data_IF_553717555728
#
_entry.id   IF_553717555728
#
_cell.length_a   1.000
_cell.length_b   1.000
_cell.length_c   1.000
_cell.angle_alpha   90.00
_cell.angle_beta   90.00
_cell.angle_gamma   90.00
#
_symmetry.space_group_name_H-M   'P 1'
#
loop_
_entity.id
_entity.type
_entity.pdbx_description
1 polymer ?
#
# COMPACT_ATOMS: atom_id res chain seq x y z
N UNK A 1 -35.99 20.70 34.65
CA UNK A 1 -34.74 21.78 34.47
C UNK A 1 -33.50 21.64 33.64
N UNK A 2 -34.02 21.83 31.69
CA UNK A 2 -33.39 21.63 30.64
C UNK A 2 -33.47 22.71 29.63
N UNK A 3 -32.95 23.75 29.95
CA UNK A 3 -32.79 25.20 29.23
C UNK A 3 -31.30 25.37 28.65
N UNK A 4 -30.15 24.75 30.01
CA UNK A 4 -28.65 24.98 29.47
C UNK A 4 -28.18 24.44 28.17
N UNK A 5 -28.31 23.24 27.85
CA UNK A 5 -27.71 22.55 26.80
C UNK A 5 -28.78 22.96 25.32
N UNK A 6 -29.25 23.81 25.00
CA UNK A 6 -30.07 24.56 24.02
C UNK A 6 -29.40 25.53 23.66
N UNK A 7 -28.99 26.57 24.37
CA UNK A 7 -28.59 28.12 24.02
C UNK A 7 -27.14 27.93 23.86
N UNK A 8 -26.17 26.55 23.51
CA UNK A 8 -24.91 26.30 22.56
C UNK A 8 -24.73 25.83 21.40
N UNK A 9 -25.72 25.44 21.43
CA UNK A 9 -26.59 25.09 19.57
C UNK A 9 -27.31 25.99 18.91
N UNK A 10 -27.39 27.11 19.62
CA UNK A 10 -28.30 28.26 18.86
C UNK A 10 -27.32 29.48 18.58
N UNK A 11 -26.51 29.49 18.32
CA UNK A 11 -25.33 30.20 17.30
C UNK A 11 -25.09 29.67 16.50
N UNK A 12 -25.25 28.92 15.17
CA UNK A 12 -25.93 29.87 14.22
C UNK A 12 -25.25 30.64 13.84
N UNK A 13 -24.36 30.53 12.35
CA UNK A 13 -24.63 30.70 11.41
C UNK A 13 -24.74 31.73 10.97
N UNK A 14 -23.47 32.83 11.62
CA UNK A 14 -22.75 34.25 10.79
C UNK A 14 -21.51 34.34 10.76
N UNK A 15 -20.36 33.76 9.92
CA UNK A 15 -19.47 33.59 9.13
C UNK A 15 -19.18 33.08 7.79
N UNK A 16 -20.34 33.13 7.17
CA UNK A 16 -20.51 32.47 5.07
C UNK A 16 -19.81 34.14 5.31
N UNK A 17 -18.81 33.92 4.28
CA UNK A 17 -18.26 34.86 3.11
C UNK A 17 -16.79 35.34 2.98
N UNK A 18 -15.93 34.61 2.19
CA UNK A 18 -14.65 35.28 1.63
C UNK A 18 -14.53 34.74 0.79
N UNK A 19 -15.60 34.41 -0.63
CA UNK A 19 -14.80 34.39 -1.81
C UNK A 19 -15.01 35.40 -2.69
N UNK A 20 -13.79 35.83 -3.24
CA UNK A 20 -13.83 37.33 -4.74
C UNK A 20 -11.97 37.18 -4.89
N UNK A 21 -11.72 36.19 -6.06
CA UNK A 21 -11.76 37.11 -7.47
C UNK A 21 -10.56 37.55 -7.15
N UNK A 22 -9.05 36.58 -7.37
CA UNK A 22 -8.09 37.46 -8.07
C UNK A 22 -7.96 36.38 -9.51
N UNK A 23 -8.76 36.70 -10.53
CA UNK A 23 -8.39 36.45 -11.42
C UNK A 23 -7.62 37.51 -12.46
N UNK A 24 -6.07 37.04 -13.00
CA UNK A 24 -5.42 37.86 -13.76
C UNK A 24 -5.16 36.60 -15.33
N UNK A 25 -4.72 37.80 -15.96
CA UNK A 25 -4.99 37.19 -17.65
C UNK A 25 -3.97 35.87 -18.38
N UNK A 26 -4.28 35.00 -18.57
CA UNK A 26 -3.78 34.01 -19.52
C UNK A 26 -2.55 34.73 -20.41
N UNK A 27 -1.67 34.39 -21.51
CA UNK A 27 -1.57 33.53 -22.07
C UNK A 27 -0.57 32.24 -22.39
N UNK A 28 -0.93 31.32 -23.41
CA UNK A 28 -0.46 30.34 -23.50
C UNK A 28 0.51 29.52 -22.79
N UNK A 29 -0.11 28.17 -23.12
CA UNK A 29 -0.02 26.78 -22.99
C UNK A 29 1.40 26.29 -24.16
N UNK A 30 2.50 25.03 -23.75
CA UNK A 30 2.65 24.28 -24.09
C UNK A 30 1.73 22.79 -23.90
N UNK A 31 1.60 22.65 -25.00
CA UNK A 31 1.59 20.70 -25.21
C UNK A 31 1.54 19.87 -24.70
N UNK A 32 0.99 18.79 -24.73
CA UNK A 32 1.10 17.56 -23.68
C UNK A 32 2.26 17.10 -24.03
N UNK A 33 3.29 16.68 -23.39
CA UNK A 33 4.44 15.83 -23.61
C UNK A 33 3.61 14.31 -22.62
N UNK A 34 3.39 13.40 -23.08
CA UNK A 34 3.25 11.88 -22.34
C UNK A 34 4.60 11.70 -22.26
N UNK A 35 4.23 10.93 -20.71
CA UNK A 35 5.67 9.76 -20.22
C UNK A 35 5.02 10.14 -18.37
N UNK A 36 5.06 8.87 -17.62
CA UNK A 36 5.21 7.24 -17.95
C UNK A 36 4.22 7.04 -16.70
N UNK A 37 2.69 5.78 -17.68
CA UNK A 37 2.03 4.97 -17.05
C UNK A 37 3.32 4.55 -15.65
N UNK A 38 2.67 4.58 -14.91
CA UNK A 38 3.63 3.50 -13.86
C UNK A 38 3.55 1.87 -14.40
N UNK A 39 4.43 1.37 -14.79
CA UNK A 39 3.88 -0.49 -15.19
C UNK A 39 2.90 -0.87 -14.25
N UNK A 40 2.01 -1.10 -14.33
CA UNK A 40 1.22 -2.20 -14.17
C UNK A 40 2.03 -3.69 -13.98
N UNK A 41 2.88 -3.73 -13.07
CA UNK A 41 3.04 -4.86 -12.75
C UNK A 41 2.44 -6.04 -13.00
N UNK A 42 2.57 -6.58 -15.00
CA UNK A 42 2.49 -7.92 -14.90
C UNK A 42 2.93 -9.07 -14.02
N UNK A 43 2.15 -9.24 -13.24
CA UNK A 43 2.71 -10.63 -12.66
C UNK A 43 2.59 -11.77 -13.70
N UNK A 44 3.30 -11.27 -14.81
CA UNK A 44 3.36 -12.88 -15.96
C UNK A 44 3.84 -14.01 -14.92
N UNK A 45 3.08 -14.37 -14.23
CA UNK A 45 3.21 -15.71 -13.92
C UNK A 45 3.79 -16.62 -15.06
N UNK A 46 5.10 -16.84 -14.98
CA UNK A 46 5.83 -17.39 -15.94
C UNK A 46 5.40 -18.90 -15.47
N UNK A 47 4.71 -19.46 -16.65
CA UNK A 47 4.28 -20.71 -16.46
C UNK A 47 6.11 -21.58 -16.26
N UNK A 48 6.44 -22.12 -15.09
CA UNK A 48 7.70 -22.65 -14.35
C UNK A 48 7.57 -23.84 -15.39
N UNK A 49 8.15 -24.22 -16.41
CA UNK A 49 8.60 -25.80 -16.70
C UNK A 49 9.08 -26.24 -15.65
N UNK A 50 8.11 -27.09 -15.37
CA UNK A 50 8.57 -28.65 -14.33
C UNK A 50 9.47 -29.12 -14.66
N UNK A 51 10.94 -28.72 -14.14
CA UNK A 51 11.58 -29.74 -14.44
C UNK A 51 12.02 -31.12 -13.01
N UNK A 52 11.51 -31.92 -13.81
CA UNK A 52 11.35 -32.83 -13.22
C UNK A 52 12.33 -33.46 -12.47
N UNK A 53 12.42 -33.50 -11.09
CA UNK A 53 13.41 -33.54 -10.36
C UNK A 53 14.03 -32.34 -9.54
N UNK A 54 13.68 -31.31 -9.60
CA UNK A 54 14.11 -30.36 -8.64
C UNK A 54 13.02 -29.69 -7.53
N UNK A 55 14.13 -29.23 -6.45
CA UNK A 55 13.03 -28.74 -5.27
C UNK A 55 12.21 -27.89 -5.45
N UNK A 56 11.17 -27.49 -5.23
CA UNK A 56 10.30 -26.06 -5.05
C UNK A 56 10.05 -25.79 -4.60
N UNK A 57 9.93 -24.14 -4.01
CA UNK A 57 9.67 -23.64 -2.67
C UNK A 57 8.48 -23.16 -3.19
N UNK A 58 7.41 -23.09 -2.00
CA UNK A 58 6.28 -23.13 -2.03
C UNK A 58 5.84 -22.18 -0.71
N UNK A 59 5.25 -21.29 -0.45
CA UNK A 59 4.55 -20.63 0.48
C UNK A 59 2.87 -20.37 0.63
N UNK A 60 2.14 -20.12 1.06
CA UNK A 60 0.50 -19.92 1.30
C UNK A 60 0.79 -18.19 1.06
N UNK A 61 1.44 -17.67 1.91
CA UNK A 61 1.89 -16.38 1.49
C UNK A 61 3.44 -15.60 1.27
N UNK A 62 3.68 -15.22 0.44
CA UNK A 62 4.91 -14.94 0.09
C UNK A 62 4.97 -13.01 0.60
N UNK A 63 4.23 -12.26 1.05
CA UNK A 63 4.37 -11.22 1.39
C UNK A 63 3.75 -11.16 3.10
N UNK A 64 4.27 -10.66 3.85
CA UNK A 64 3.41 -9.84 5.38
C UNK A 64 3.44 -8.45 5.28
N UNK A 65 2.48 -7.68 5.51
CA UNK A 65 2.37 -6.52 5.84
C UNK A 65 2.28 -6.06 7.31
N UNK A 66 3.02 -5.52 7.93
CA UNK A 66 3.06 -5.48 9.95
C UNK A 66 2.00 -4.10 9.59
N UNK A 67 2.00 -3.56 8.76
CA UNK A 67 0.87 -2.24 9.05
C UNK A 67 1.58 -0.95 9.97
N UNK A 68 1.04 -0.05 10.67
CA UNK A 68 1.36 0.89 11.63
C UNK A 68 2.11 0.30 12.82
N UNK A 69 3.46 0.55 12.94
CA UNK A 69 4.43 -0.11 13.80
C UNK A 69 4.85 1.11 14.68
N UNK A 70 4.90 1.22 16.38
CA UNK A 70 5.10 1.73 16.80
C UNK A 70 7.07 1.78 17.11
N UNK A 71 7.54 2.62 17.20
CA UNK A 71 9.35 2.15 17.33
C UNK A 71 9.98 1.57 18.73
N UNK A 72 9.01 1.30 19.54
CA UNK A 72 9.46 0.15 20.76
C UNK A 72 8.42 -0.96 20.54
N UNK A 73 8.23 -1.07 19.70
CA UNK A 73 7.03 -2.63 19.74
C UNK A 73 8.56 -3.59 18.79
N UNK A 74 8.18 -5.09 19.16
CA UNK A 74 9.36 -5.69 18.68
C UNK A 74 7.91 -6.72 18.01
N UNK A 75 7.96 -7.07 16.55
CA UNK A 75 6.70 -7.93 16.24
C UNK A 75 7.60 -8.52 15.21
N UNK A 76 6.68 -9.97 15.68
CA UNK A 76 7.24 -11.40 14.45
C UNK A 76 6.67 -12.11 13.61
N UNK A 77 6.84 -12.09 12.34
CA UNK A 77 6.09 -12.93 11.26
C UNK A 77 6.47 -14.91 11.21
N UNK A 78 5.76 -15.20 11.00
CA UNK A 78 6.32 -16.38 10.51
C UNK A 78 5.87 -17.44 9.32
N UNK A 79 6.78 -16.86 8.26
CA UNK A 79 6.46 -17.60 6.86
C UNK A 79 6.51 -19.57 7.25
N UNK A 80 5.32 -19.96 6.78
CA UNK A 80 5.44 -21.88 6.57
C UNK A 80 6.13 -21.76 5.20
N UNK A 81 7.24 -22.57 4.68
CA UNK A 81 7.79 -22.63 3.64
C UNK A 81 7.61 -24.43 3.51
N UNK A 82 7.48 -24.48 2.29
CA UNK A 82 6.45 -26.01 1.89
C UNK A 82 7.91 -26.66 0.52
N UNK A 83 8.17 -27.69 0.49
CA UNK A 83 8.75 -27.92 -0.94
C UNK A 83 7.93 -29.08 -1.97
N UNK A 84 7.40 -28.19 -2.66
CA UNK A 84 6.45 -29.29 -3.69
C UNK A 84 7.06 -29.97 -4.44
N UNK A 85 8.29 -29.57 -4.85
CA UNK A 85 9.17 -30.66 -5.46
C UNK A 85 9.33 -31.95 -5.31
N UNK A 86 9.97 -32.72 -5.96
CA UNK A 86 10.17 -33.73 -6.03
C UNK A 86 11.70 -34.59 -5.43
N UNK A 87 12.75 -33.31 -5.23
CA UNK A 87 13.86 -33.31 -4.93
C UNK A 87 13.84 -32.56 -3.68
N UNK A 88 15.26 -32.94 -2.63
CA UNK A 88 15.41 -32.21 -1.31
C UNK A 88 15.77 -30.95 -1.66
N UNK A 89 14.55 -30.16 -0.79
CA UNK A 89 15.14 -28.66 -0.34
C UNK A 89 16.11 -28.41 0.41
N UNK A 90 17.09 -27.89 0.16
CA UNK A 90 18.35 -28.26 1.47
C UNK A 90 18.72 -26.13 1.26
N UNK A 91 18.13 -25.46 2.65
CA UNK A 91 18.11 -24.26 3.15
C UNK A 91 19.43 -23.91 3.62
N UNK A 92 20.09 -22.57 2.94
CA UNK A 92 21.20 -22.56 3.87
C UNK A 92 21.76 -20.79 3.68
N UNK A 93 22.26 -20.23 4.17
CA UNK A 93 23.09 -18.87 4.22
C UNK A 93 22.11 -18.17 4.58
N UNK A 94 20.92 -18.31 5.69
CA UNK A 94 19.74 -17.87 6.32
C UNK A 94 20.32 -16.48 6.61
N UNK A 95 20.02 -15.34 6.52
CA UNK A 95 20.94 -13.87 7.49
C UNK A 95 19.66 -13.38 7.93
N UNK A 96 20.09 -12.53 9.43
CA UNK A 96 18.75 -12.30 9.82
C UNK A 96 19.70 -9.86 9.38
N UNK A 97 18.96 -9.59 8.71
CA UNK A 97 19.14 -8.03 8.13
C UNK A 97 18.77 -7.11 9.62
#
# INVERSE_FOLDING_TARGET
>A
MLPIMKMLFTAVTLATSFVLAACGPEPAAPTPAAEVEAPAGTETGAAQEVEVGAPKIASDEAVYEFGAIKATDSIEHIFKIKNEGTADLHIERVQRT
#
